data_IF_432089649448
#
_entry.id   IF_432089649448
#
_cell.length_a   1.000
_cell.length_b   1.000
_cell.length_c   1.000
_cell.angle_alpha   90.00
_cell.angle_beta   90.00
_cell.angle_gamma   90.00
#
_symmetry.space_group_name_H-M   'P 1'
#
loop_
_entity.id
_entity.type
_entity.pdbx_description
1 polymer ?
#
# COMPACT_ATOMS: atom_id res chain seq x y z
N UNK A 1 -5.84 -9.30 23.22
CA UNK A 1 -4.71 -7.95 22.36
C UNK A 1 -5.02 -7.85 20.99
N UNK A 2 -5.23 -6.87 20.42
CA UNK A 2 -5.57 -6.62 18.74
C UNK A 2 -4.79 -7.77 18.11
N UNK A 3 -3.31 -7.53 18.63
CA UNK A 3 -2.22 -8.37 17.70
C UNK A 3 -2.96 -10.22 18.01
N UNK A 4 -3.23 -10.59 19.12
CA UNK A 4 -3.31 -12.01 19.33
C UNK A 4 -4.76 -12.53 18.72
N UNK A 5 -5.48 -11.22 18.18
CA UNK A 5 -6.80 -11.74 17.41
C UNK A 5 -5.99 -12.14 15.97
N UNK A 6 -5.19 -11.46 15.24
CA UNK A 6 -4.44 -11.41 14.10
C UNK A 6 -3.51 -13.21 13.86
N UNK A 7 -2.82 -13.24 15.09
CA UNK A 7 -2.04 -14.26 15.24
C UNK A 7 -3.17 -15.64 15.23
N UNK A 8 -3.90 -15.24 16.11
CA UNK A 8 -4.93 -16.84 16.15
C UNK A 8 -5.33 -17.08 14.78
N UNK A 9 -6.13 -15.86 13.82
CA UNK A 9 -6.77 -16.02 12.91
C UNK A 9 -5.92 -16.78 11.87
N UNK A 10 -4.28 -16.16 11.93
CA UNK A 10 -3.77 -17.05 10.92
C UNK A 10 -3.19 -17.99 11.57
N UNK A 11 -2.93 -18.23 12.47
CA UNK A 11 -2.86 -20.11 13.41
C UNK A 11 -3.98 -21.18 12.57
N UNK A 12 -5.12 -20.45 12.67
CA UNK A 12 -6.09 -21.39 12.41
C UNK A 12 -6.12 -21.30 10.96
N UNK A 13 -5.55 -20.75 10.24
CA UNK A 13 -5.90 -20.73 8.88
C UNK A 13 -4.27 -21.52 8.53
N UNK A 14 -3.86 -22.32 9.27
CA UNK A 14 -2.89 -23.50 9.07
C UNK A 14 -0.98 -22.50 8.38
N UNK A 15 -1.07 -21.24 9.50
CA UNK A 15 0.48 -20.83 9.07
C UNK A 15 0.94 -20.79 10.46
N UNK A 16 2.56 -21.82 10.71
CA UNK A 16 3.43 -21.90 11.85
C UNK A 16 4.65 -20.99 12.15
N UNK A 17 5.17 -21.15 13.33
CA UNK A 17 6.39 -20.37 13.26
C UNK A 17 6.51 -19.56 12.62
N UNK A 18 8.20 -19.62 11.53
CA UNK A 18 8.52 -18.27 10.58
C UNK A 18 7.46 -17.63 9.71
N UNK A 19 6.50 -18.84 9.56
CA UNK A 19 5.52 -18.09 8.43
C UNK A 19 4.47 -17.25 9.19
N UNK A 20 3.96 -17.56 10.04
CA UNK A 20 3.18 -17.15 11.01
C UNK A 20 3.48 -15.46 11.18
N UNK A 21 4.67 -15.34 11.97
CA UNK A 21 5.47 -13.79 12.57
C UNK A 21 5.73 -13.29 11.44
N UNK A 22 6.40 -13.55 10.01
CA UNK A 22 5.96 -12.89 8.18
C UNK A 22 4.77 -12.14 8.67
N UNK A 23 3.90 -13.21 8.40
CA UNK A 23 2.60 -12.95 7.66
C UNK A 23 2.45 -11.77 8.67
N UNK A 24 2.24 -11.92 9.77
CA UNK A 24 1.35 -10.67 10.77
C UNK A 24 2.40 -9.35 10.87
N UNK A 25 3.65 -10.19 10.31
CA UNK A 25 4.49 -8.93 10.56
C UNK A 25 4.02 -7.97 8.91
N UNK A 26 3.98 -8.30 8.19
CA UNK A 26 3.80 -7.85 6.76
C UNK A 26 2.54 -6.93 6.78
N UNK A 27 1.22 -7.45 7.58
CA UNK A 27 -0.26 -7.09 7.36
C UNK A 27 0.04 -5.63 8.48
N UNK A 28 1.21 -5.94 9.43
CA UNK A 28 1.26 -4.68 10.69
C UNK A 28 1.89 -3.95 9.83
N UNK A 29 2.91 -3.84 9.09
CA UNK A 29 3.76 -2.85 8.70
C UNK A 29 2.79 -2.40 7.22
N UNK A 30 2.68 -3.05 6.82
CA UNK A 30 1.52 -2.41 5.37
C UNK A 30 0.46 -1.31 6.03
N UNK A 31 -0.45 -1.85 7.08
CA UNK A 31 -1.04 -1.05 7.33
C UNK A 31 -1.05 0.36 8.31
N UNK A 32 0.31 -0.44 9.05
CA UNK A 32 1.06 1.16 9.07
C UNK A 32 1.75 2.34 8.76
N UNK A 33 2.63 1.21 7.99
CA UNK A 33 3.41 2.27 6.72
C UNK A 33 2.27 3.28 6.12
N UNK A 34 1.26 2.43 5.46
CA UNK A 34 0.39 3.30 4.67
C UNK A 34 -0.38 4.11 5.28
N UNK A 35 -0.72 3.93 6.35
CA UNK A 35 -1.55 5.10 7.43
C UNK A 35 -0.44 6.12 7.40
N UNK A 36 0.08 6.28 7.92
CA UNK A 36 1.37 7.04 8.58
C UNK A 36 2.04 8.14 7.48
N UNK A 37 2.16 7.31 6.02
CA UNK A 37 2.48 8.09 4.86
C UNK A 37 0.85 9.07 4.35
N UNK A 38 -0.21 8.94 4.33
CA UNK A 38 -1.30 9.14 4.34
C UNK A 38 -1.45 10.39 4.94
N UNK A 39 -1.28 9.84 6.65
CA UNK A 39 -1.20 10.94 7.76
C UNK A 39 -0.48 12.55 6.96
N UNK A 40 0.63 11.67 6.63
CA UNK A 40 1.68 12.98 6.69
C UNK A 40 1.28 13.84 4.82
N UNK A 41 0.79 12.96 4.36
CA UNK A 41 0.01 13.68 2.77
C UNK A 41 -0.83 14.08 3.25
N UNK A 42 -1.65 13.95 4.25
CA UNK A 42 -2.93 14.75 4.68
C UNK A 42 -2.79 15.97 5.38
N UNK A 43 -2.42 15.82 6.65
CA UNK A 43 -2.00 17.00 6.86
C UNK A 43 -0.58 17.83 6.06
N UNK A 44 0.26 17.58 5.32
CA UNK A 44 0.79 18.68 4.42
C UNK A 44 -0.04 19.39 3.49
N UNK A 45 -1.02 18.76 2.84
CA UNK A 45 -1.53 19.16 1.76
C UNK A 45 -3.14 19.45 2.06
N UNK A 46 -3.17 20.48 2.89
CA UNK A 46 -4.35 21.07 3.22
C UNK A 46 -5.61 21.36 1.99
N UNK A 47 -5.03 21.89 0.97
CA UNK A 47 -5.95 22.81 -0.04
C UNK A 47 -5.76 21.33 -0.77
N UNK A 48 -7.32 21.19 -1.45
CA UNK A 48 -7.43 20.17 -2.31
C UNK A 48 -6.78 20.91 -3.77
N UNK A 49 -7.58 21.62 -3.77
CA UNK A 49 -6.70 22.61 -5.23
C UNK A 49 -5.41 22.33 -6.09
N UNK A 50 -4.91 23.03 -4.52
CA UNK A 50 -3.49 23.06 -4.63
C UNK A 50 -2.75 21.36 -4.52
N UNK A 51 -3.66 20.84 -3.87
CA UNK A 51 -2.85 19.38 -4.29
C UNK A 51 -3.15 18.55 -5.41
N UNK A 52 -4.36 19.02 -6.15
CA UNK A 52 -4.62 18.55 -7.88
C UNK A 52 -3.76 19.41 -8.78
N UNK A 53 -3.42 20.54 -8.36
CA UNK A 53 -2.68 21.17 -8.96
C UNK A 53 -0.93 20.75 -9.01
N UNK A 54 -0.59 20.17 -7.97
CA UNK A 54 1.24 19.48 -7.60
C UNK A 54 0.72 18.40 -8.42
N UNK A 55 -0.12 17.84 -8.23
CA UNK A 55 -0.50 15.57 -8.99
C UNK A 55 -0.12 15.90 -10.45
N UNK A 56 -0.79 17.18 -11.09
CA UNK A 56 -0.59 17.23 -12.36
C UNK A 56 0.57 17.87 -12.68
N UNK A 57 0.80 18.71 -12.06
CA UNK A 57 2.66 19.14 -12.67
C UNK A 57 3.46 17.71 -12.43
N UNK A 58 3.19 16.78 -11.43
CA UNK A 58 4.23 15.94 -11.18
C UNK A 58 4.05 14.92 -12.76
N UNK A 59 2.94 14.70 -13.20
CA UNK A 59 2.18 13.74 -13.98
C UNK A 59 3.15 14.52 -15.20
N UNK A 60 2.70 15.52 -15.49
CA UNK A 60 3.62 16.18 -16.14
C UNK A 60 5.33 16.03 -16.41
N UNK A 61 5.34 16.37 -15.26
CA UNK A 61 7.06 16.17 -15.63
C UNK A 61 7.38 14.74 -16.00
N UNK A 62 6.69 13.69 -15.11
CA UNK A 62 7.01 12.53 -15.24
C UNK A 62 6.71 11.96 -17.08
N UNK A 63 5.76 12.34 -17.68
CA UNK A 63 5.76 11.91 -18.98
C UNK A 63 6.74 12.70 -19.90
N UNK A 64 7.72 13.69 -19.32
CA UNK A 64 8.79 14.46 -20.55
C UNK A 64 9.53 13.29 -19.62
N UNK A 65 10.13 12.79 -19.33
CA UNK A 65 10.90 11.47 -18.54
C UNK A 65 10.46 10.18 -19.03
N UNK A 66 9.80 10.12 -20.38
CA UNK A 66 9.50 8.35 -20.69
C UNK A 66 10.69 8.40 -21.06
N UNK A 67 11.73 8.85 -21.84
CA UNK A 67 12.82 8.15 -22.34
C UNK A 67 13.74 7.85 -21.36
N UNK A 68 13.58 7.65 -19.87
CA UNK A 68 14.67 7.33 -18.79
C UNK A 68 13.65 6.29 -17.46
N UNK A 69 12.29 6.91 -17.49
CA UNK A 69 12.01 6.07 -16.55
C UNK A 69 10.63 5.40 -17.63
N UNK A 70 10.64 4.70 -18.36
CA UNK A 70 9.65 4.00 -19.78
C UNK A 70 8.32 3.25 -18.26
N UNK A 71 8.71 2.06 -17.72
CA UNK A 71 7.93 1.67 -16.77
C UNK A 71 7.28 2.42 -16.15
N UNK A 72 7.94 3.51 -15.22
CA UNK A 72 6.86 4.53 -14.24
C UNK A 72 6.39 5.39 -14.63
N UNK A 73 6.73 5.70 -16.37
CA UNK A 73 5.79 6.81 -16.94
C UNK A 73 4.45 6.51 -17.71
N UNK A 74 5.08 4.53 -17.68
CA UNK A 74 3.46 4.28 -18.32
C UNK A 74 2.46 3.68 -17.20
N UNK A 75 3.07 3.59 -16.04
CA UNK A 75 2.24 3.14 -14.81
C UNK A 75 2.06 4.06 -14.10
N UNK A 76 2.25 4.93 -13.73
CA UNK A 76 2.29 6.21 -13.05
C UNK A 76 0.89 6.86 -12.90
N UNK A 77 -0.04 6.70 -12.32
CA UNK A 77 -1.00 7.64 -12.02
C UNK A 77 -0.88 8.44 -10.92
N UNK A 78 -0.58 9.26 -10.72
CA UNK A 78 -0.21 10.60 -10.14
C UNK A 78 -0.76 11.49 -9.81
N UNK A 79 -2.32 11.38 -10.84
CA UNK A 79 -3.87 12.25 -10.21
C UNK A 79 -4.29 11.54 -10.06
N UNK A 80 -4.82 9.84 -9.46
CA UNK A 80 -5.49 9.07 -8.56
C UNK A 80 -4.74 9.66 -7.26
N UNK A 81 -6.11 10.29 -6.89
CA UNK A 81 -5.79 10.53 -5.07
C UNK A 81 -6.70 9.50 -4.28
N UNK A 82 -6.89 8.49 -4.65
CA UNK A 82 -8.28 7.64 -3.96
C UNK A 82 -7.16 6.73 -2.89
N UNK A 83 -6.53 7.36 -1.78
CA UNK A 83 -6.31 6.61 -1.08
C UNK A 83 -6.67 5.43 -0.31
N UNK A 84 -7.95 5.80 -0.44
CA UNK A 84 -8.50 4.18 0.64
C UNK A 84 -8.68 3.28 -0.62
N UNK A 85 -9.10 3.23 -1.77
CA UNK A 85 -9.21 2.29 -3.17
C UNK A 85 -7.24 1.32 -3.08
N UNK A 86 -6.90 2.29 -3.53
CA UNK A 86 -5.44 1.99 -3.22
C UNK A 86 -4.69 1.09 -1.84
N UNK A 87 -5.01 1.65 -0.69
CA UNK A 87 -4.96 0.48 0.66
C UNK A 87 -6.03 -0.31 0.35
N UNK A 88 -6.60 -0.68 0.04
CA UNK A 88 -7.29 -1.58 0.00
C UNK A 88 -6.70 -3.04 -1.15
N UNK A 89 -6.79 -2.43 -2.21
CA UNK A 89 -5.93 -3.43 -3.46
C UNK A 89 -4.15 -3.74 -3.06
N UNK A 90 -3.79 -2.61 -2.17
CA UNK A 90 -2.46 -3.19 -1.79
C UNK A 90 -2.22 -4.19 -0.48
N UNK A 91 -3.57 -4.14 0.18
CA UNK A 91 -4.01 -5.35 1.36
C UNK A 91 -4.45 -6.31 0.94
N UNK A 92 -5.38 -6.50 -0.27
CA UNK A 92 -5.72 -7.44 -0.89
C UNK A 92 -4.81 -8.00 -1.66
N UNK A 93 -3.13 -7.60 -1.92
CA UNK A 93 -1.88 -8.40 -2.43
C UNK A 93 -1.61 -9.14 -1.55
N UNK A 94 -1.64 -8.04 -0.74
CA UNK A 94 -1.01 -8.73 0.36
C UNK A 94 -1.76 -9.81 0.78
N UNK A 95 -3.01 -10.25 1.07
CA UNK A 95 -3.53 -11.30 1.26
C UNK A 95 -3.47 -12.64 1.06
N UNK A 96 -3.49 -12.11 -0.49
CA UNK A 96 -3.75 -13.06 -2.00
C UNK A 96 -2.18 -13.94 -1.53
N UNK A 97 -0.91 -13.15 -1.67
CA UNK A 97 0.16 -13.60 -1.04
C UNK A 97 0.13 -14.53 -0.42
N UNK A 98 -0.32 -14.66 1.20
CA UNK A 98 -0.83 -14.75 2.39
C UNK A 98 -1.01 -16.40 1.91
N UNK A 99 -2.24 -15.76 1.61
CA UNK A 99 -3.02 -17.24 1.11
C UNK A 99 -2.34 -18.14 0.31
N UNK A 100 -1.73 -17.99 -0.63
CA UNK A 100 -0.68 -18.77 -1.35
C UNK A 100 0.20 -19.83 -0.59
N UNK A 101 0.43 -19.22 0.33
CA UNK A 101 1.64 -19.94 1.29
C UNK A 101 1.36 -20.59 2.49
N UNK A 102 -0.79 -20.86 2.79
CA UNK A 102 -1.24 -21.66 3.67
C UNK A 102 -1.04 -22.99 2.99
N UNK A 103 -0.73 -24.12 3.53
CA UNK A 103 -0.81 -25.29 3.33
C UNK A 103 0.76 -25.44 1.97
N UNK A 104 1.68 -24.54 1.20
CA UNK A 104 2.56 -25.23 0.80
C UNK A 104 4.23 -25.15 1.55
#
# INVERSE_FOLDING_TARGET
MRSELVYSLLERAGLEGSRLTAAVGALTYYVQGYTATENVWRTSQRDPAAEAGMRRQAQEYLDRQSGQCPTLTRHAELENDDFDGAFQLGLDLILDGIEARIGA
#
